data_IF_547414821947
#
_entry.id   IF_547414821947
#
_cell.length_a   1.000
_cell.length_b   1.000
_cell.length_c   1.000
_cell.angle_alpha   90.00
_cell.angle_beta   90.00
_cell.angle_gamma   90.00
#
_symmetry.space_group_name_H-M   'P 1'
#
loop_
_entity.id
_entity.type
_entity.pdbx_description
1 polymer ?
#
# COMPACT_ATOMS: atom_id res chain seq x y z
N UNK A 1 -9.84 3.07 -6.76
CA UNK A 1 -10.47 2.71 -5.01
C UNK A 1 -11.87 3.24 -4.74
N UNK A 2 -12.65 2.77 -4.40
CA UNK A 2 -13.52 3.83 -3.44
C UNK A 2 -14.00 4.03 -2.41
N UNK A 3 -14.13 4.95 -1.89
CA UNK A 3 -14.04 5.17 -0.51
C UNK A 3 -15.25 4.38 0.97
N UNK A 4 -14.60 3.45 1.54
CA UNK A 4 -14.59 2.21 2.44
C UNK A 4 -15.18 1.11 1.77
N UNK A 5 -14.51 0.95 0.53
CA UNK A 5 -13.81 -0.52 -0.32
C UNK A 5 -13.54 -0.98 1.26
N UNK A 6 -13.98 -2.92 0.63
CA UNK A 6 -13.35 -3.73 1.38
C UNK A 6 -12.80 -4.74 0.78
N UNK A 7 -11.50 -5.37 1.39
CA UNK A 7 -11.03 -6.93 0.82
C UNK A 7 -10.55 -7.54 1.91
N UNK A 8 -10.62 -9.02 1.98
CA UNK A 8 -10.04 -10.10 2.55
C UNK A 8 -9.44 -11.07 1.57
N UNK A 9 -8.12 -11.26 1.96
CA UNK A 9 -7.36 -12.15 1.47
C UNK A 9 -6.48 -12.60 2.51
N UNK A 10 -5.66 -13.82 2.18
CA UNK A 10 -5.09 -14.71 2.72
C UNK A 10 -3.89 -14.87 2.70
N UNK A 11 -3.01 -14.94 3.79
CA UNK A 11 -1.50 -14.83 3.60
C UNK A 11 -0.56 -16.17 4.43
N UNK A 12 0.32 -16.26 4.15
CA UNK A 12 1.28 -17.23 4.91
C UNK A 12 2.45 -16.29 5.80
N UNK A 13 2.37 -16.81 7.20
CA UNK A 13 3.67 -15.93 7.74
C UNK A 13 4.71 -16.90 8.04
N UNK A 14 6.18 -16.40 8.04
CA UNK A 14 7.09 -17.54 8.56
C UNK A 14 7.22 -17.64 9.77
N UNK A 15 6.66 -16.46 11.19
CA UNK A 15 6.75 -15.45 12.10
C UNK A 15 5.98 -16.95 12.91
N UNK A 16 6.75 -18.45 13.12
CA UNK A 16 5.28 -19.50 13.99
C UNK A 16 4.70 -20.48 13.28
N UNK A 17 4.80 -20.33 11.78
CA UNK A 17 4.52 -21.07 10.75
C UNK A 17 2.87 -21.33 10.58
N UNK A 18 2.58 -19.82 10.61
CA UNK A 18 0.94 -19.24 10.57
C UNK A 18 0.47 -19.33 9.36
N UNK A 19 -0.52 -20.71 8.37
CA UNK A 19 -0.60 -20.57 6.88
C UNK A 19 -2.23 -20.24 7.42
N UNK A 20 -2.91 -19.45 5.84
CA UNK A 20 -3.94 -19.34 6.00
C UNK A 20 -4.31 -17.83 6.84
N UNK A 21 -4.07 -16.99 7.16
CA UNK A 21 -4.37 -16.14 8.00
C UNK A 21 -5.48 -14.86 7.15
N UNK A 22 -6.32 -14.59 7.70
CA UNK A 22 -7.15 -13.61 6.38
C UNK A 22 -6.62 -12.28 7.09
N UNK A 23 -6.67 -11.47 6.45
CA UNK A 23 -6.04 -10.37 6.50
C UNK A 23 -7.49 -10.01 5.88
N UNK A 24 -7.90 -8.62 6.90
CA UNK A 24 -9.32 -7.86 6.76
C UNK A 24 -9.01 -6.59 6.21
N UNK A 25 -9.39 -6.05 5.15
CA UNK A 25 -9.21 -4.60 4.94
C UNK A 25 -10.23 -3.43 4.49
N UNK A 26 -10.19 -2.06 4.79
CA UNK A 26 -10.93 -1.28 4.08
C UNK A 26 -10.07 -0.12 4.28
N UNK A 27 -10.70 0.63 2.31
CA UNK A 27 -9.81 1.53 2.08
C UNK A 27 -10.62 2.80 2.09
N UNK A 28 -9.24 3.83 2.39
CA UNK A 28 -10.09 5.20 2.07
C UNK A 28 -9.38 6.01 1.56
N UNK A 29 -9.96 7.00 0.39
CA UNK A 29 -9.35 7.70 -0.68
C UNK A 29 -8.70 9.28 0.32
N UNK A 30 -7.92 9.79 0.05
CA UNK A 30 -7.42 10.94 0.52
C UNK A 30 -7.42 11.52 -0.34
N UNK A 31 -6.59 12.57 -0.02
CA UNK A 31 -6.39 14.26 -0.88
C UNK A 31 -5.18 13.78 -1.59
N UNK A 32 -4.88 14.85 -2.67
CA UNK A 32 -4.12 14.74 -3.33
C UNK A 32 -2.65 14.97 -2.15
N UNK A 33 -1.26 14.66 -2.71
CA UNK A 33 -0.37 14.35 -2.17
C UNK A 33 0.50 15.10 -2.77
N UNK A 34 1.83 16.23 -2.68
CA UNK A 34 3.15 16.39 -3.16
C UNK A 34 4.05 14.78 -2.25
N UNK A 35 4.80 14.32 -3.40
CA UNK A 35 5.19 13.10 -2.62
C UNK A 35 6.76 13.69 -3.66
N UNK A 36 7.45 13.52 -3.26
CA UNK A 36 9.57 14.23 -4.25
C UNK A 36 10.02 12.70 -3.74
N UNK A 37 10.34 12.21 -5.29
CA UNK A 37 11.26 10.80 -5.84
C UNK A 37 12.29 11.53 -6.38
N UNK A 38 13.43 11.34 -5.97
CA UNK A 38 14.60 11.30 -6.93
C UNK A 38 14.54 13.29 -7.15
N UNK A 39 14.11 13.77 -6.04
CA UNK A 39 14.27 15.39 -6.16
C UNK A 39 12.62 16.06 -7.27
N UNK A 40 12.42 15.22 -7.50
CA UNK A 40 10.93 15.48 -8.45
C UNK A 40 9.87 15.37 -8.07
N UNK A 41 8.87 16.50 -7.56
CA UNK A 41 7.58 16.37 -7.38
C UNK A 41 6.70 15.95 -8.11
N UNK A 42 6.13 14.62 -7.29
CA UNK A 42 4.94 13.86 -7.85
C UNK A 42 3.36 14.30 -6.96
N UNK A 43 2.21 14.61 -8.31
CA UNK A 43 0.76 14.93 -7.44
C UNK A 43 0.32 13.42 -7.28
N UNK A 44 -0.02 13.13 -6.28
CA UNK A 44 -0.51 11.62 -5.96
C UNK A 44 -2.05 11.72 -4.94
N UNK A 45 -2.60 10.58 -5.61
CA UNK A 45 -3.31 10.15 -4.99
C UNK A 45 -3.21 9.52 -3.65
N UNK A 46 -3.43 9.86 -2.37
CA UNK A 46 -2.91 8.85 -1.01
C UNK A 46 -4.46 7.72 -1.00
N UNK A 47 -3.63 6.45 -0.99
CA UNK A 47 -5.03 5.47 -0.67
C UNK A 47 -4.85 5.41 1.04
N UNK A 48 -5.41 5.03 1.97
CA UNK A 48 -5.05 4.46 3.16
C UNK A 48 -5.82 3.04 3.06
N UNK A 49 -5.07 1.91 3.27
CA UNK A 49 -5.87 0.43 3.59
C UNK A 49 -5.62 0.27 5.57
N UNK A 50 -6.56 0.32 5.94
CA UNK A 50 -6.88 0.06 7.27
C UNK A 50 -6.52 -1.99 7.30
N UNK A 51 -6.22 -2.29 7.88
CA UNK A 51 -6.10 -3.84 8.17
C UNK A 51 -6.26 -4.35 9.33
N UNK A 52 -7.05 -5.58 9.64
CA UNK A 52 -6.41 -6.36 10.83
C UNK A 52 -6.45 -7.70 10.42
N UNK A 53 -6.06 -8.65 11.69
CA UNK A 53 -5.63 -10.02 11.41
C UNK A 53 -5.83 -10.54 12.71
N UNK A 54 -7.02 -11.01 12.92
CA UNK A 54 -7.73 -11.29 14.40
C UNK A 54 -7.06 -12.54 14.57
N UNK A 55 -6.52 -13.51 14.04
CA UNK A 55 -5.78 -14.78 14.30
C UNK A 55 -4.65 -14.64 15.23
N UNK A 56 -3.88 -13.27 15.28
CA UNK A 56 -2.87 -12.95 15.67
C UNK A 56 -2.96 -11.46 16.42
N UNK A 57 -3.95 -11.21 16.68
CA UNK A 57 -4.26 -9.70 17.02
C UNK A 57 -3.42 -8.57 16.18
N UNK A 58 -2.73 -8.71 15.03
CA UNK A 58 -2.27 -7.69 14.23
C UNK A 58 -3.16 -6.75 13.76
N UNK A 59 -2.80 -5.55 13.58
CA UNK A 59 -3.68 -4.40 12.63
C UNK A 59 -2.78 -3.33 12.08
N UNK A 60 -3.38 -2.61 11.11
CA UNK A 60 -2.17 -1.37 10.95
C UNK A 60 -2.86 -0.71 9.71
N UNK A 61 -2.08 0.10 8.88
CA UNK A 61 -2.40 1.17 8.44
C UNK A 61 -1.37 0.96 7.20
N UNK A 62 -1.46 0.41 6.23
CA UNK A 62 -0.90 0.54 4.46
C UNK A 62 -1.17 1.61 4.22
N UNK A 63 0.05 2.23 3.34
CA UNK A 63 -0.61 3.73 2.57
C UNK A 63 0.12 3.35 1.02
N UNK A 64 -0.37 4.09 -0.10
CA UNK A 64 -0.37 4.15 -1.33
C UNK A 64 -0.39 5.16 -2.03
N UNK A 65 0.70 5.59 -2.70
CA UNK A 65 0.40 7.09 -3.31
C UNK A 65 0.60 6.70 -4.85
N UNK A 66 -0.52 6.43 -5.30
CA UNK A 66 -0.87 6.07 -6.63
C UNK A 66 -1.21 7.66 -7.73
N UNK A 67 -0.89 7.48 -8.72
CA UNK A 67 -0.48 8.70 -9.75
C UNK A 67 -2.45 8.31 -9.96
N UNK A 68 -3.02 9.53 -10.66
CA UNK A 68 -4.24 9.26 -11.26
C UNK A 68 -4.57 9.26 -12.19
N UNK A 69 -3.55 9.37 -13.23
CA UNK A 69 -3.80 9.48 -14.34
C UNK A 69 -4.17 8.21 -14.80
N UNK A 70 -3.03 6.97 -14.25
CA UNK A 70 -3.25 5.81 -15.20
C UNK A 70 -3.24 4.34 -13.63
N UNK A 71 -3.10 5.24 -12.18
CA UNK A 71 -3.74 3.99 -11.26
C UNK A 71 -2.05 3.58 -10.91
N UNK A 72 -1.04 3.97 -11.50
CA UNK A 72 0.35 3.09 -11.14
C UNK A 72 0.79 3.76 -9.39
N UNK A 73 1.14 2.82 -8.75
CA UNK A 73 1.81 3.09 -6.83
C UNK A 73 3.10 3.80 -7.14
N UNK A 74 3.35 4.80 -7.12
CA UNK A 74 4.66 4.81 -7.05
C UNK A 74 5.57 5.25 -6.12
N UNK A 75 4.94 5.13 -5.14
CA UNK A 75 5.67 4.88 -3.48
C UNK A 75 4.21 3.64 -2.86
N UNK A 76 4.87 2.81 -1.83
CA UNK A 76 3.95 2.39 -0.75
C UNK A 76 4.64 2.60 0.35
N UNK A 77 3.84 2.86 1.71
CA UNK A 77 3.89 2.29 2.95
C UNK A 77 3.23 0.96 3.05
N UNK A 78 3.95 -0.42 3.80
CA UNK A 78 2.81 -1.75 3.65
C UNK A 78 3.54 -2.40 4.59
N UNK A 79 2.84 -3.06 5.34
CA UNK A 79 3.23 -4.49 6.24
C UNK A 79 3.80 -5.72 5.91
N UNK A 80 4.67 -5.95 5.73
CA UNK A 80 5.09 -7.58 4.99
C UNK A 80 4.73 -8.67 6.17
N UNK A 81 4.61 -8.05 7.09
CA UNK A 81 4.46 -8.77 8.53
C UNK A 81 3.71 -7.36 9.77
N UNK A 82 3.33 -8.02 10.83
CA UNK A 82 3.06 -7.06 11.99
C UNK A 82 4.29 -6.21 12.28
N UNK A 83 5.41 -6.60 12.11
CA UNK A 83 6.28 -6.35 13.19
C UNK A 83 7.10 -5.18 11.89
N UNK A 84 7.63 -5.51 10.53
CA UNK A 84 7.91 -4.85 9.52
C UNK A 84 6.93 -4.20 8.56
N UNK A 85 7.13 -2.65 8.82
CA UNK A 85 7.06 -2.00 7.83
C UNK A 85 7.75 -1.55 6.41
N UNK A 86 7.61 -1.78 5.30
CA UNK A 86 8.40 -1.74 4.60
C UNK A 86 8.06 -0.13 3.72
N UNK A 87 8.85 0.39 3.59
CA UNK A 87 8.95 1.84 2.69
C UNK A 87 9.05 0.81 0.84
N UNK A 88 8.54 1.25 -0.34
CA UNK A 88 8.96 0.65 -1.99
C UNK A 88 8.49 2.06 -2.38
N UNK A 89 9.22 2.32 -3.25
CA UNK A 89 9.56 3.43 -4.13
C UNK A 89 10.14 2.97 -5.80
N UNK A 90 8.76 3.54 -6.37
CA UNK A 90 9.36 3.63 -7.37
C UNK A 90 10.27 4.91 -8.52
N UNK A 91 11.73 4.35 -8.66
CA UNK A 91 12.79 5.16 -8.76
C UNK A 91 12.86 5.37 -9.98
N UNK A 92 12.38 5.09 -11.21
CA UNK A 92 12.79 5.44 -12.58
C UNK A 92 11.37 4.77 -12.89
N UNK A 93 10.80 5.92 -14.09
CA UNK A 93 9.64 5.28 -15.02
C UNK A 93 10.77 4.52 -16.29
N UNK A 94 10.46 3.13 -16.26
CA UNK A 94 10.64 2.44 -17.38
C UNK A 94 9.64 2.69 -18.62
N UNK A 95 8.50 3.08 -18.02
CA UNK A 95 7.85 3.99 -18.94
C UNK A 95 7.63 5.28 -19.56
N UNK A 96 8.87 6.00 -19.24
CA UNK A 96 9.19 6.84 -19.90
C UNK A 96 9.97 6.84 -21.28
N UNK A 97 9.72 5.52 -21.79
CA UNK A 97 11.10 5.28 -22.78
C UNK A 97 10.02 5.69 -23.82
N UNK A 98 10.57 6.69 -24.43
CA UNK A 98 9.91 7.29 -25.87
C UNK A 98 9.31 8.53 -25.92
N UNK A 99 9.39 9.18 -25.70
CA UNK A 99 9.33 10.13 -27.19
C UNK A 99 10.52 11.08 -28.04
#
# INVERSE_FOLDING_TARGET
VAEGETSTRWIDMYQGKQVGLAVNSRFSRKGLETVTIIDQPYVLQRIDEQFDIPAVGASGTNRYWVRPQDGLVLQSEQYVTPELLLTIVHLRPDWESTR
#
